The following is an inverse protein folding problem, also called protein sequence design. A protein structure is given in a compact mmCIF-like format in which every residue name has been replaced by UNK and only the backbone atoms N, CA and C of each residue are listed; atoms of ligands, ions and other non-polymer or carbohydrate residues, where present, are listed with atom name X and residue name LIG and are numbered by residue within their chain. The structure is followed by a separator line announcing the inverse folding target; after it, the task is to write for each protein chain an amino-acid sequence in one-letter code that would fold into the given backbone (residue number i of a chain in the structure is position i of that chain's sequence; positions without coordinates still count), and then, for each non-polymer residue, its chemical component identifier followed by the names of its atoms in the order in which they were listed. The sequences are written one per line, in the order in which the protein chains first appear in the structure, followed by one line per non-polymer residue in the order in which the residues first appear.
data_IF_469361702981
#
_entry.id   IF_469361702981
#
_cell.length_a   1.000
_cell.length_b   1.000
_cell.length_c   1.000
_cell.angle_alpha   90.00
_cell.angle_beta   90.00
_cell.angle_gamma   90.00
#
_symmetry.space_group_name_H-M   'P 1'
#
loop_
_entity.id
_entity.type
_entity.pdbx_description
1 polymer ?
#
# COMPACT_ATOMS: atom_id res chain seq x y z
N UNK A 1 -12.09 -9.58 -25.14
CA UNK A 1 -11.39 -10.73 -25.72
C UNK A 1 -12.53 -11.44 -26.33
N UNK A 2 -13.94 -11.26 -25.24
CA UNK A 2 -15.02 -12.29 -25.88
C UNK A 2 -15.89 -11.69 -27.51
N UNK A 3 -15.48 -10.21 -27.72
CA UNK A 3 -16.34 -9.69 -28.52
C UNK A 3 -16.03 -9.90 -30.04
N UNK A 4 -14.92 -10.46 -30.15
CA UNK A 4 -13.99 -10.88 -31.41
C UNK A 4 -14.66 -12.59 -32.08
N UNK A 5 -15.44 -13.18 -30.18
CA UNK A 5 -16.39 -14.23 -31.04
C UNK A 5 -17.74 -13.84 -30.94
N UNK A 6 -18.38 -13.16 -31.21
CA UNK A 6 -19.26 -12.71 -31.47
C UNK A 6 -20.26 -12.65 -29.83
N UNK A 7 -19.70 -12.85 -28.80
CA UNK A 7 -20.26 -12.88 -27.17
C UNK A 7 -20.17 -10.99 -27.35
N UNK A 8 -21.14 -10.93 -26.59
CA UNK A 8 -21.19 -9.64 -25.95
C UNK A 8 -22.03 -9.36 -24.97
N UNK A 9 -23.11 -10.05 -24.31
CA UNK A 9 -23.93 -10.07 -23.76
C UNK A 9 -23.52 -10.70 -21.94
N UNK A 10 -24.44 -10.66 -20.94
CA UNK A 10 -24.01 -11.83 -20.06
C UNK A 10 -25.01 -12.89 -20.57
N UNK A 11 -25.99 -12.81 -21.49
CA UNK A 11 -27.12 -13.80 -22.07
C UNK A 11 -25.90 -14.53 -23.10
N UNK A 12 -25.48 -14.06 -23.85
CA UNK A 12 -24.42 -14.86 -24.34
C UNK A 12 -23.48 -15.17 -23.84
N UNK A 13 -22.57 -15.00 -23.06
CA UNK A 13 -21.85 -16.23 -22.28
C UNK A 13 -22.92 -17.21 -20.93
N UNK A 14 -23.91 -17.13 -21.02
CA UNK A 14 -24.94 -18.35 -20.60
C UNK A 14 -24.96 -19.03 -21.59
N UNK A 15 -25.63 -18.93 -22.83
CA UNK A 15 -25.71 -19.48 -23.80
C UNK A 15 -24.22 -20.41 -24.55
N UNK A 16 -23.47 -19.69 -23.94
CA UNK A 16 -21.73 -20.34 -24.81
C UNK A 16 -21.42 -21.47 -23.87
N UNK A 17 -21.87 -21.46 -22.49
CA UNK A 17 -21.40 -22.22 -20.99
C UNK A 17 -22.42 -23.40 -21.39
N UNK A 18 -23.26 -23.60 -22.20
CA UNK A 18 -23.85 -24.80 -22.33
C UNK A 18 -23.54 -25.84 -23.25
N UNK A 19 -22.56 -25.47 -24.29
CA UNK A 19 -22.36 -26.36 -25.55
C UNK A 19 -21.10 -26.09 -25.57
N UNK A 20 -20.11 -24.90 -25.11
CA UNK A 20 -18.61 -24.64 -24.98
C UNK A 20 -18.05 -23.97 -23.92
N UNK A 21 -18.40 -24.67 -22.45
CA UNK A 21 -17.93 -24.51 -21.48
C UNK A 21 -16.17 -24.35 -21.55
N UNK A 22 -15.75 -25.47 -22.12
CA UNK A 22 -14.68 -25.20 -22.20
C UNK A 22 -13.57 -24.48 -22.73
N UNK A 23 -14.18 -23.94 -23.86
CA UNK A 23 -13.74 -22.38 -24.20
C UNK A 23 -13.70 -21.22 -23.47
N UNK A 24 -14.57 -21.40 -22.88
CA UNK A 24 -14.40 -19.97 -21.75
C UNK A 24 -13.71 -20.62 -20.49
N UNK A 25 -13.06 -22.03 -20.59
CA UNK A 25 -12.27 -21.79 -18.87
C UNK A 25 -10.68 -21.46 -19.90
N UNK A 26 -10.59 -22.18 -21.56
CA UNK A 26 -9.23 -21.51 -21.85
C UNK A 26 -9.06 -20.12 -22.00
N UNK A 27 -9.93 -19.57 -21.87
CA UNK A 27 -9.87 -17.76 -22.13
C UNK A 27 -9.57 -17.11 -20.82
N UNK A 28 -10.05 -17.82 -19.95
CA UNK A 28 -10.28 -17.22 -17.81
C UNK A 28 -9.77 -18.11 -17.40
N UNK A 29 -9.78 -19.19 -17.24
CA UNK A 29 -9.17 -20.15 -15.95
C UNK A 29 -10.26 -20.22 -15.12
N UNK A 30 -10.06 -20.69 -14.41
CA UNK A 30 -10.61 -20.46 -12.98
C UNK A 30 -12.04 -19.58 -12.92
N UNK A 31 -11.56 -18.35 -13.50
CA UNK A 31 -12.55 -17.28 -13.59
C UNK A 31 -13.48 -17.66 -14.55
N UNK A 32 -13.56 -18.44 -15.38
CA UNK A 32 -14.87 -18.89 -16.12
C UNK A 32 -15.87 -19.08 -15.11
N UNK A 33 -15.38 -20.06 -13.96
CA UNK A 33 -16.72 -20.67 -13.61
C UNK A 33 -17.57 -19.64 -13.14
N UNK A 34 -16.87 -18.13 -12.01
CA UNK A 34 -17.63 -17.30 -11.26
C UNK A 34 -18.45 -16.39 -12.74
N UNK A 35 -17.77 -15.95 -14.07
CA UNK A 35 -18.49 -15.50 -15.10
C UNK A 35 -19.73 -16.55 -15.21
N UNK A 36 -19.62 -17.34 -15.89
CA UNK A 36 -20.57 -18.54 -16.00
C UNK A 36 -21.93 -18.39 -14.65
N UNK A 37 -21.65 -18.11 -14.16
CA UNK A 37 -22.65 -18.17 -12.40
C UNK A 37 -23.17 -16.88 -12.31
N UNK A 38 -22.54 -15.86 -12.71
CA UNK A 38 -23.15 -14.55 -12.92
C UNK A 38 -23.93 -14.44 -13.80
N UNK A 39 -23.44 -14.92 -15.42
CA UNK A 39 -24.45 -14.90 -16.50
C UNK A 39 -25.30 -15.44 -16.46
N UNK A 40 -25.68 -16.52 -15.56
CA UNK A 40 -26.72 -16.76 -15.38
C UNK A 40 -27.67 -16.66 -14.13
N UNK A 41 -27.07 -15.19 -13.32
CA UNK A 41 -27.78 -14.63 -12.30
C UNK A 41 -27.55 -15.00 -11.22
N UNK A 42 -26.73 -15.88 -10.95
CA UNK A 42 -25.92 -16.63 -9.32
C UNK A 42 -24.73 -16.20 -9.02
N UNK A 43 -25.40 -15.60 -7.43
CA UNK A 43 -24.10 -14.94 -7.08
C UNK A 43 -24.12 -15.65 -5.27
N UNK A 44 -23.32 -16.70 -5.48
CA UNK A 44 -23.55 -17.62 -3.87
C UNK A 44 -22.67 -16.47 -2.91
N UNK A 45 -21.96 -15.58 -2.99
CA UNK A 45 -21.18 -14.74 -1.93
C UNK A 45 -22.75 -14.02 -1.34
N UNK A 46 -22.87 -13.85 -0.27
CA UNK A 46 -23.95 -13.16 0.55
C UNK A 46 -22.76 -11.64 1.15
N UNK A 47 -23.56 -10.65 1.62
CA UNK A 47 -23.39 -9.37 2.12
C UNK A 47 -22.61 -9.89 3.87
N UNK A 48 -23.25 -11.06 4.29
CA UNK A 48 -22.50 -11.75 5.59
C UNK A 48 -21.03 -12.66 5.33
N UNK A 49 -21.02 -13.31 4.53
CA UNK A 49 -19.93 -13.98 3.90
C UNK A 49 -19.07 -12.62 3.49
N UNK A 50 -18.85 -11.90 3.07
CA UNK A 50 -18.25 -10.78 2.63
C UNK A 50 -17.44 -9.90 4.54
N UNK A 51 -18.55 -9.60 4.76
CA UNK A 51 -17.91 -9.48 6.32
C UNK A 51 -17.30 -10.11 6.84
N UNK A 52 -18.01 -11.62 6.88
CA UNK A 52 -16.91 -12.64 7.55
C UNK A 52 -15.88 -12.85 7.06
N UNK A 53 -15.48 -12.69 6.22
CA UNK A 53 -13.97 -12.78 5.20
C UNK A 53 -13.03 -11.91 5.93
N UNK A 54 -12.12 -13.19 6.43
CA UNK A 54 -10.34 -13.02 6.41
C UNK A 54 -9.37 -13.00 5.86
N UNK A 55 -8.77 -12.08 4.77
CA UNK A 55 -8.13 -12.72 3.81
C UNK A 55 -6.41 -13.16 4.39
N UNK A 56 -6.58 -14.45 3.94
CA UNK A 56 -5.01 -15.23 4.25
C UNK A 56 -3.56 -13.94 3.76
N UNK A 57 -4.02 -12.80 3.27
CA UNK A 57 -2.98 -12.17 2.76
C UNK A 57 -1.86 -11.59 4.23
N UNK A 58 -1.00 -11.49 3.80
CA UNK A 58 0.17 -11.15 4.86
C UNK A 58 1.17 -9.88 3.67
N UNK A 59 0.08 -9.01 2.99
CA UNK A 59 0.14 -7.91 2.98
C UNK A 59 -0.98 -6.81 3.07
N UNK A 60 -0.85 -5.67 3.04
CA UNK A 60 -1.62 -3.94 2.91
C UNK A 60 -1.27 -3.59 1.56
N UNK A 61 -1.86 -2.97 0.97
CA UNK A 61 -1.36 -1.73 0.28
C UNK A 61 -2.53 -0.58 0.47
N UNK A 62 -1.65 0.58 0.24
CA UNK A 62 -2.28 1.81 -0.10
C UNK A 62 -1.84 2.47 -1.63
N UNK A 63 -2.77 3.67 -2.26
CA UNK A 63 -2.96 3.84 -3.49
C UNK A 63 -3.07 5.02 -3.31
N UNK A 64 -2.50 6.23 -4.31
CA UNK A 64 -3.36 7.46 -4.10
C UNK A 64 -3.06 8.00 -5.63
N UNK A 65 -3.88 8.66 -6.48
CA UNK A 65 -3.59 9.04 -7.75
C UNK A 65 -3.97 10.61 -7.43
N UNK A 66 -2.87 11.18 -7.71
CA UNK A 66 -2.91 12.85 -6.79
C UNK A 66 -3.85 13.31 -8.29
N UNK A 67 -4.35 14.77 -7.60
CA UNK A 67 -5.38 15.30 -8.56
C UNK A 67 -4.92 16.53 -9.58
N UNK A 68 -3.34 16.30 -9.47
CA UNK A 68 -2.19 17.23 -10.20
C UNK A 68 -0.88 16.51 -10.38
N UNK A 69 -0.53 16.91 -11.22
CA UNK A 69 1.04 16.33 -11.51
C UNK A 69 1.47 16.97 -10.01
N UNK A 70 2.57 16.20 -9.24
CA UNK A 70 3.24 16.76 -8.55
C UNK A 70 4.95 16.72 -8.96
N UNK A 71 5.31 17.65 -8.61
CA UNK A 71 7.24 17.63 -8.17
C UNK A 71 7.54 16.67 -7.19
N UNK A 72 8.34 16.03 -7.35
CA UNK A 72 9.42 15.21 -6.10
C UNK A 72 9.17 15.52 -4.90
N UNK A 73 8.97 16.72 -4.56
CA UNK A 73 9.02 17.50 -3.70
C UNK A 73 8.22 17.09 -2.98
N UNK A 74 6.76 17.74 -3.58
CA UNK A 74 5.50 17.57 -2.64
C UNK A 74 5.56 16.25 -2.79
N UNK A 75 5.73 14.97 -3.80
CA UNK A 75 5.06 13.66 -4.05
C UNK A 75 6.23 12.92 -2.84
N UNK A 76 7.05 13.53 -2.32
CA UNK A 76 8.25 12.85 -0.96
C UNK A 76 6.92 13.19 0.06
N UNK A 77 6.42 14.40 0.39
CA UNK A 77 5.43 14.47 1.31
C UNK A 77 4.59 13.23 1.34
N UNK A 78 3.90 13.52 0.37
CA UNK A 78 2.58 12.42 -0.02
C UNK A 78 2.84 11.16 0.85
N UNK A 79 4.08 10.32 0.17
CA UNK A 79 4.60 9.40 0.35
C UNK A 79 4.83 9.07 2.22
N UNK A 80 5.68 10.49 2.77
CA UNK A 80 5.60 10.13 4.04
C UNK A 80 4.58 10.38 4.69
N UNK A 81 3.25 11.05 4.36
CA UNK A 81 1.69 10.85 4.96
C UNK A 81 1.48 9.49 4.97
N UNK A 82 1.36 8.76 3.57
CA UNK A 82 1.62 7.27 3.44
C UNK A 82 1.86 6.66 4.50
N UNK A 83 3.38 6.18 4.50
CA UNK A 83 3.78 5.75 5.23
C UNK A 83 3.30 6.20 7.06
N UNK A 84 3.54 7.06 7.49
CA UNK A 84 2.32 7.61 8.50
C UNK A 84 1.71 6.90 8.95
N UNK A 85 0.45 7.05 8.16
CA UNK A 85 -0.80 6.30 8.11
C UNK A 85 -1.00 4.65 8.17
N UNK A 86 0.10 4.61 6.90
CA UNK A 86 0.12 2.95 7.65
C UNK A 86 0.79 2.35 8.59
N UNK A 87 1.64 3.00 9.23
CA UNK A 87 2.26 2.62 10.68
C UNK A 87 1.40 2.74 11.68
N UNK A 88 -0.12 3.79 11.73
CA UNK A 88 -0.87 3.66 12.49
C UNK A 88 -1.87 2.36 12.02
N UNK A 89 -1.96 2.08 11.16
CA UNK A 89 -3.03 1.23 10.75
C UNK A 89 -2.17 -0.34 11.13
N UNK A 90 -1.12 -0.53 11.37
CA UNK A 90 -0.27 -1.32 11.72
C UNK A 90 -0.41 -1.69 13.22
N UNK A 91 -0.43 -0.72 14.10
CA UNK A 91 -0.53 -0.56 15.39
C UNK A 91 -1.93 -0.69 15.17
N UNK A 92 -2.54 -0.39 14.87
CA UNK A 92 -4.25 -0.84 15.42
C UNK A 92 -4.68 -1.86 15.01
N UNK A 93 -3.93 -3.08 14.00
CA UNK A 93 -4.13 -4.32 14.04
C UNK A 93 -3.19 -4.90 14.65
N UNK A 94 -2.67 -4.63 15.56
CA UNK A 94 -1.12 -5.68 16.03
C UNK A 94 -0.32 -6.04 15.01
N UNK A 95 -0.18 -5.88 14.01
CA UNK A 95 0.60 -6.06 12.97
C UNK A 95 2.01 -5.46 12.60
N UNK A 96 3.07 -6.28 12.61
CA UNK A 96 4.47 -6.12 12.04
C UNK A 96 4.63 -6.50 10.81
N UNK A 97 5.85 -5.44 10.22
CA UNK A 97 6.15 -6.06 8.48
C UNK A 97 7.53 -5.64 8.53
N UNK A 98 8.39 -6.52 7.37
CA UNK A 98 9.73 -6.45 7.47
C UNK A 98 9.99 -6.18 5.98
N UNK A 99 9.25 -5.97 5.19
CA UNK A 99 9.37 -5.46 3.83
C UNK A 99 8.18 -4.17 3.24
N UNK A 100 8.83 -2.92 2.28
CA UNK A 100 7.96 -2.59 1.95
C UNK A 100 8.68 -2.27 0.30
N UNK A 101 7.38 -2.04 -0.14
CA UNK A 101 7.67 -1.48 -1.70
C UNK A 101 6.78 -0.32 -2.18
N UNK A 102 7.33 -0.16 -3.15
CA UNK A 102 6.69 1.47 -3.22
C UNK A 102 6.65 1.48 -4.82
N UNK A 103 5.76 1.94 -5.57
CA UNK A 103 5.71 2.40 -6.90
C UNK A 103 5.30 3.62 -7.05
N UNK A 104 6.01 4.16 -7.85
CA UNK A 104 6.19 5.78 -8.74
C UNK A 104 5.21 5.73 -9.41
N UNK A 105 3.98 6.12 -10.14
CA UNK A 105 3.49 6.66 -11.17
C UNK A 105 3.83 7.63 -12.12
N UNK A 106 4.26 8.37 -13.11
CA UNK A 106 4.87 9.49 -13.43
C UNK A 106 3.42 9.96 -14.62
N UNK A 107 3.28 11.29 -14.32
CA UNK A 107 2.43 12.28 -15.39
C UNK A 107 2.50 11.95 -16.46
N UNK A 108 2.12 12.55 -17.41
CA UNK A 108 2.10 12.36 -19.05
C UNK A 108 2.40 13.55 -19.49
N UNK A 109 2.56 14.89 -18.67
CA UNK A 109 3.13 16.10 -18.85
C UNK A 109 4.46 16.24 -18.54
N UNK A 110 5.08 15.12 -17.65
CA UNK A 110 6.21 14.91 -18.22
C UNK A 110 6.99 14.75 -19.40
N UNK A 111 5.78 14.17 -20.84
CA UNK A 111 6.82 14.17 -22.08
C UNK A 111 6.25 15.91 -22.53
N UNK A 112 5.56 16.43 -22.23
CA UNK A 112 4.57 17.76 -22.76
C UNK A 112 6.18 18.54 -23.66
N UNK A 113 6.86 18.47 -22.72
CA UNK A 113 8.34 19.04 -23.19
C UNK A 113 9.28 18.54 -24.09
N UNK A 114 9.11 17.21 -24.59
CA UNK A 114 10.18 16.54 -25.70
C UNK A 114 11.64 16.47 -25.21
N UNK A 115 11.96 16.33 -23.86
CA UNK A 115 13.19 16.58 -22.94
C UNK A 115 13.35 14.71 -22.31
N UNK A 116 12.15 14.19 -22.35
CA UNK A 116 12.59 13.35 -21.57
C UNK A 116 12.62 11.94 -22.84
N UNK A 117 13.76 11.16 -22.76
CA UNK A 117 14.55 10.02 -23.85
C UNK A 117 14.21 8.96 -22.93
N UNK A 118 13.85 8.55 -22.25
CA UNK A 118 13.72 7.34 -20.96
C UNK A 118 12.58 6.47 -21.98
N UNK A 119 12.38 5.46 -21.36
CA UNK A 119 11.32 4.24 -21.57
C UNK A 119 10.15 4.79 -21.34
N UNK A 120 9.05 4.41 -22.58
CA UNK A 120 7.36 5.16 -21.96
C UNK A 120 6.53 3.42 -22.19
N UNK A 121 5.40 3.30 -21.13
CA UNK A 121 4.70 2.64 -21.22
C UNK A 121 3.51 3.04 -21.97
N UNK A 122 2.44 2.38 -21.78
CA UNK A 122 0.88 2.39 -22.41
C UNK A 122 0.10 2.47 -21.32
N UNK A 123 -0.67 3.45 -20.95
CA UNK A 123 -1.84 3.62 -19.94
C UNK A 123 -2.91 2.19 -20.03
N UNK A 124 -3.87 2.13 -19.24
CA UNK A 124 -5.32 1.68 -19.50
C UNK A 124 -5.76 2.52 -20.39
N UNK A 125 -5.80 3.61 -20.72
CA UNK A 125 -6.78 4.55 -21.87
C UNK A 125 -5.77 5.05 -23.12
N UNK A 126 -4.86 4.36 -23.05
CA UNK A 126 -3.94 4.10 -24.25
C UNK A 126 -3.08 5.35 -24.63
N UNK A 127 -2.31 5.98 -23.66
CA UNK A 127 -1.73 7.14 -23.51
C UNK A 127 -0.69 6.42 -22.83
N UNK A 128 0.54 7.27 -23.66
CA UNK A 128 2.41 6.89 -23.64
C UNK A 128 2.62 7.92 -22.12
N UNK A 129 2.87 7.46 -21.51
CA UNK A 129 3.68 7.85 -19.88
C UNK A 129 4.37 7.16 -19.55
N UNK A 130 5.73 7.93 -19.04
CA UNK A 130 6.76 7.07 -18.75
C UNK A 130 6.60 6.15 -17.84
N UNK A 131 7.80 4.93 -17.97
CA UNK A 131 8.01 3.93 -16.95
C UNK A 131 8.08 4.39 -15.27
N UNK A 132 7.13 3.66 -14.72
CA UNK A 132 6.66 3.94 -13.15
C UNK A 132 8.17 3.31 -12.62
N UNK A 133 8.92 4.09 -12.00
CA UNK A 133 9.49 3.78 -10.87
C UNK A 133 9.13 2.83 -9.86
N UNK A 134 10.06 1.70 -9.42
CA UNK A 134 9.40 0.84 -8.48
C UNK A 134 10.79 0.13 -7.87
N UNK A 135 10.09 0.33 -6.58
CA UNK A 135 11.61 -0.42 -5.57
C UNK A 135 10.73 -1.10 -4.48
N UNK A 136 11.76 -2.26 -3.82
CA UNK A 136 11.63 -2.36 -2.55
C UNK A 136 12.83 -2.42 -1.36
N UNK A 137 12.62 -2.35 -0.54
CA UNK A 137 13.45 -2.47 0.99
C UNK A 137 12.73 -3.72 2.12
N UNK A 138 14.03 -3.37 2.63
CA UNK A 138 13.51 -4.48 3.64
C UNK A 138 14.68 -3.77 4.81
N UNK A 139 13.67 -4.26 6.22
CA UNK A 139 13.98 -3.76 7.74
C UNK A 139 14.35 -4.78 8.44
N UNK A 140 15.86 -4.80 9.34
CA UNK A 140 16.22 -5.61 9.56
C UNK A 140 15.41 -6.87 10.44
N UNK A 141 14.40 -6.33 11.39
CA UNK A 141 13.25 -6.74 12.36
C UNK A 141 12.41 -6.38 11.82
N UNK A 142 10.61 -7.15 12.08
CA UNK A 142 9.54 -6.75 11.85
C UNK A 142 9.07 -5.46 12.63
N UNK A 143 8.32 -4.78 11.91
CA UNK A 143 8.20 -3.46 13.28
C UNK A 143 7.13 -2.92 12.71
N UNK A 144 6.52 -2.20 13.24
CA UNK A 144 5.06 -0.89 13.40
C UNK A 144 5.69 0.26 13.99
N UNK A 145 7.08 0.80 14.00
CA UNK A 145 7.30 2.03 14.15
C UNK A 145 7.63 3.04 13.19
N UNK A 146 6.60 3.82 13.27
CA UNK A 146 6.39 5.08 12.54
C UNK A 146 7.76 5.70 12.00
N UNK A 147 8.33 5.92 12.82
CA UNK A 147 9.55 6.39 12.55
C UNK A 147 10.26 5.90 11.67
N UNK A 148 10.71 4.49 11.61
CA UNK A 148 11.70 3.19 11.33
C UNK A 148 10.90 3.47 9.97
N UNK A 149 9.55 3.19 9.59
CA UNK A 149 8.89 3.14 8.18
C UNK A 149 8.86 4.72 7.23
N UNK A 150 8.92 5.53 8.42
CA UNK A 150 9.07 6.83 7.15
C UNK A 150 10.24 7.11 7.01
N UNK A 151 11.29 6.89 7.76
CA UNK A 151 12.72 6.53 7.20
C UNK A 151 13.18 5.77 6.14
N UNK A 152 12.83 4.86 6.66
CA UNK A 152 12.88 3.33 4.93
C UNK A 152 12.23 4.05 3.59
N UNK A 153 10.90 4.13 3.63
CA UNK A 153 10.24 5.00 2.92
C UNK A 153 10.79 5.66 2.28
N UNK A 154 11.34 7.11 2.96
CA UNK A 154 11.81 8.18 2.68
C UNK A 154 13.51 7.68 1.86
N UNK A 155 14.16 6.95 2.04
CA UNK A 155 15.04 6.52 1.81
C UNK A 155 15.40 5.67 0.31
N UNK A 156 13.60 4.89 0.41
CA UNK A 156 13.39 4.03 -0.83
C UNK A 156 13.16 4.82 -2.61
N UNK A 157 12.03 6.25 -1.52
CA UNK A 157 11.49 7.03 -2.54
C UNK A 157 12.48 7.54 -3.38
N UNK A 158 13.42 8.55 -3.08
CA UNK A 158 15.00 9.63 -3.14
C UNK A 158 15.59 8.34 -4.00
N UNK A 159 15.57 6.87 -3.95
CA UNK A 159 16.62 5.79 -4.58
C UNK A 159 16.17 5.83 -5.94
N UNK A 160 15.01 5.52 -6.01
CA UNK A 160 14.04 5.10 -7.08
C UNK A 160 13.60 6.46 -8.31
N UNK A 161 13.39 7.45 -7.37
CA UNK A 161 12.81 8.26 -8.31
C UNK A 161 13.65 8.87 -9.33
N UNK A 162 13.13 9.37 -10.55
CA UNK A 162 13.72 10.35 -11.61
C UNK A 162 13.39 11.52 -10.88
N UNK A 163 14.49 12.48 -11.06
CA UNK A 163 13.95 13.76 -10.25
C UNK A 163 13.61 14.64 -11.28
N UNK A 164 13.62 14.22 -12.87
CA UNK A 164 13.38 15.35 -13.67
C UNK A 164 11.85 14.91 -14.51
N UNK A 165 11.20 14.12 -13.51
CA UNK A 165 9.70 13.75 -14.19
C UNK A 165 8.52 14.00 -12.62
N UNK A 166 7.47 14.46 -13.02
CA UNK A 166 6.28 14.83 -12.23
C UNK A 166 5.60 13.50 -12.09
N UNK A 167 5.26 13.72 -10.76
CA UNK A 167 4.34 12.41 -9.99
C UNK A 167 2.92 12.62 -10.26
N UNK A 168 2.11 11.44 -10.58
CA UNK A 168 0.77 10.96 -10.68
C UNK A 168 0.01 10.66 -9.83
N UNK A 169 0.86 9.31 -9.59
CA UNK A 169 0.16 8.04 -8.69
C UNK A 169 1.35 7.53 -7.74
N UNK A 170 0.82 7.58 -6.60
CA UNK A 170 1.66 6.69 -5.21
C UNK A 170 1.16 5.16 -4.82
N UNK A 171 1.95 4.10 -4.84
CA UNK A 171 1.21 2.95 -4.35
C UNK A 171 2.22 2.25 -3.14
N UNK A 172 2.05 2.51 -1.79
CA UNK A 172 2.59 1.52 -1.37
C UNK A 172 1.68 0.62 -0.47
N UNK A 173 3.03 -0.47 -0.90
CA UNK A 173 2.76 -2.14 -0.30
C UNK A 173 3.26 -2.50 0.83
N UNK A 174 2.88 -3.14 1.90
CA UNK A 174 3.60 -3.16 3.20
C UNK A 174 3.17 -5.50 2.93
N UNK A 175 4.94 -5.52 3.06
CA UNK A 175 4.55 -7.18 3.04
C UNK A 175 5.07 -7.99 4.06
N UNK A 176 5.00 -9.07 4.07
CA UNK A 176 5.39 -9.93 5.19
C UNK A 176 4.82 -9.75 6.40
N UNK A 177 3.29 -9.33 6.69
CA UNK A 177 2.68 -9.44 7.98
C UNK A 177 2.70 -10.36 8.90
N UNK A 178 3.23 -9.81 10.19
CA UNK A 178 2.99 -11.07 10.68
C UNK A 178 2.50 -10.57 12.34
N UNK A 179 1.73 -11.45 13.14
CA UNK A 179 1.00 -10.65 14.24
C UNK A 179 1.76 -10.27 15.24
N UNK A 180 1.75 -9.78 15.79
CA UNK A 180 2.69 -9.26 17.12
C UNK A 180 2.62 -10.32 18.27
N UNK A 181 1.63 -11.16 18.38
CA UNK A 181 1.56 -12.21 19.14
C UNK A 181 2.52 -13.38 18.67
N UNK A 182 2.29 -13.36 17.20
CA UNK A 182 3.61 -14.65 16.55
C UNK A 182 5.07 -14.38 16.72
N UNK A 183 5.23 -13.19 16.85
CA UNK A 183 7.00 -12.95 16.95
C UNK A 183 6.85 -13.19 18.11
N UNK A 184 7.45 -14.17 18.81
CA UNK A 184 8.48 -14.43 19.99
C UNK A 184 9.46 -13.17 20.24
N UNK A 185 9.37 -13.18 21.03
CA UNK A 185 10.53 -11.74 21.86
C UNK A 185 11.86 -12.64 21.39
N UNK A 186 12.80 -12.28 20.47
CA UNK A 186 14.14 -13.18 20.40
C UNK A 186 14.28 -13.29 21.29
N UNK A 187 14.09 -14.74 22.44
CA UNK A 187 15.30 -14.72 23.46
C UNK A 187 16.49 -15.11 23.01
N UNK A 188 17.11 -13.55 22.75
CA UNK A 188 18.52 -13.84 23.18
C UNK A 188 19.19 -14.33 24.64
N UNK A 189 19.03 -15.87 23.78
CA UNK A 189 20.03 -16.34 25.22
C UNK A 189 21.01 -15.42 25.35
N UNK A 190 20.95 -14.35 26.18
CA UNK A 190 22.31 -13.69 26.22
C UNK A 190 23.41 -14.35 27.16
N UNK A 191 24.13 -15.17 25.35
CA UNK A 191 25.30 -15.68 25.85
C UNK A 191 26.38 -14.51 26.46
N UNK A 192 26.50 -15.12 28.26
CA UNK A 192 26.75 -14.15 29.06
C UNK A 192 28.37 -13.74 28.55
N UNK A 193 28.74 -13.36 27.62
CA UNK A 193 30.36 -12.87 27.42
C UNK A 193 31.41 -12.79 28.22
N UNK A 194 32.25 -12.82 28.40
CA UNK A 194 32.94 -12.44 29.70
C UNK A 194 33.45 -11.24 29.85
N UNK A 195 33.51 -10.55 28.50
CA UNK A 195 33.33 -9.44 28.44
C UNK A 195 32.10 -8.14 27.73
N UNK A 196 31.13 -7.83 28.78
CA UNK A 196 30.23 -7.67 27.94
C UNK A 196 30.21 -5.82 27.67
N UNK A 197 30.11 -5.70 26.20
CA UNK A 197 29.80 -4.42 25.46
C UNK A 197 28.54 -3.87 26.19
N UNK A 198 29.21 -2.67 27.68
CA UNK A 198 27.98 -2.30 28.45
C UNK A 198 27.83 -0.97 27.40
N UNK A 199 28.11 -0.70 26.23
CA UNK A 199 27.88 0.63 25.23
C UNK A 199 26.70 0.19 24.67
N UNK A 200 27.22 -1.29 23.48
CA UNK A 200 25.79 -1.52 22.97
C UNK A 200 24.87 -2.27 23.77
N UNK A 201 24.88 -2.52 25.31
CA UNK A 201 23.91 -2.36 25.93
C UNK A 201 22.82 -1.53 26.32
N UNK A 202 23.60 -0.55 26.61
CA UNK A 202 22.67 0.92 26.55
C UNK A 202 22.05 1.42 25.67
N UNK A 203 22.44 1.41 24.15
CA UNK A 203 21.81 1.44 23.21
C UNK A 203 20.56 0.39 23.00
N UNK A 204 20.80 -0.54 23.01
CA UNK A 204 19.72 -1.76 22.73
C UNK A 204 18.64 -1.17 23.87
N UNK A 205 18.78 -0.89 25.30
CA UNK A 205 17.96 -0.58 25.89
C UNK A 205 17.04 1.17 25.87
N UNK A 206 18.27 2.23 25.33
CA UNK A 206 17.66 3.16 24.94
C UNK A 206 16.69 2.86 24.31
N UNK A 207 17.27 2.30 22.91
CA UNK A 207 16.41 1.98 21.66
C UNK A 207 15.01 1.17 22.16
N UNK A 208 15.07 0.10 22.84
CA UNK A 208 13.60 -0.25 23.25
C UNK A 208 12.65 0.41 24.04
N UNK A 209 13.48 1.41 24.89
CA UNK A 209 12.41 2.30 25.90
C UNK A 209 11.91 3.65 24.40
N UNK A 210 12.83 3.95 23.54
CA UNK A 210 12.18 5.34 22.76
C UNK A 210 10.85 4.39 22.13
N UNK A 211 11.18 2.89 21.24
CA UNK A 211 10.15 2.32 20.56
C UNK A 211 8.59 2.20 21.39
N UNK A 212 8.68 1.48 22.84
CA UNK A 212 7.62 1.32 23.92
C UNK A 212 7.33 2.86 23.81
N UNK A 213 7.97 4.15 24.05
CA UNK A 213 7.49 5.34 24.21
C UNK A 213 6.72 6.15 22.87
N UNK A 214 7.33 5.56 21.78
CA UNK A 214 6.78 5.67 20.66
C UNK A 214 5.27 5.30 20.10
N UNK A 215 5.35 3.93 20.47
CA UNK A 215 4.18 2.84 20.37
C UNK A 215 2.63 3.65 21.48
N UNK A 216 3.25 3.76 22.61
CA UNK A 216 2.45 4.39 23.12
C UNK A 216 1.22 5.53 22.96
N UNK A 217 2.50 6.48 22.13
CA UNK A 217 2.29 7.81 21.28
C UNK A 217 1.34 7.11 19.94
N UNK A 218 1.84 5.87 19.39
CA UNK A 218 0.53 5.67 18.20
C UNK A 218 -0.69 5.27 18.86
N UNK A 219 -0.62 4.50 19.87
CA UNK A 219 -2.06 3.89 20.46
C UNK A 219 -2.43 5.25 20.90
N UNK A 220 -2.15 6.35 21.45
CA UNK A 220 -2.89 7.71 22.03
C UNK A 220 -3.74 8.06 21.18
N UNK A 221 -2.78 8.11 19.84
CA UNK A 221 -2.99 8.97 18.88
C UNK A 221 -4.40 8.88 18.07
N UNK A 222 -4.25 7.00 17.80
CA UNK A 222 -5.52 6.24 17.36
C UNK A 222 -6.95 6.35 18.23
N UNK A 223 -6.56 6.33 19.31
CA UNK A 223 -7.54 6.44 20.25
C UNK A 223 -8.47 7.80 19.88
N UNK A 224 -7.87 8.86 20.01
CA UNK A 224 -8.57 10.19 19.63
C UNK A 224 -9.06 10.19 18.44
N UNK A 225 -7.66 9.67 17.12
CA UNK A 225 -8.43 9.42 15.70
C UNK A 225 -10.19 8.82 15.66
N UNK A 226 -10.46 7.95 16.46
CA UNK A 226 -11.23 6.73 16.46
C UNK A 226 -12.60 7.91 17.19
N UNK A 227 -12.04 8.09 18.73
CA UNK A 227 -13.60 8.67 19.16
C UNK A 227 -13.59 10.44 18.50
N UNK A 228 -12.75 11.31 17.98
CA UNK A 228 -13.20 12.29 17.47
C UNK A 228 -13.23 12.93 16.09
N UNK A 229 -12.45 11.45 15.15
CA UNK A 229 -12.78 11.47 14.10
C UNK A 229 -11.03 11.68 13.44
N UNK A 230 -10.84 11.55 11.88
CA UNK A 230 -9.53 11.27 11.20
C UNK A 230 -8.15 12.48 11.63
N UNK A 231 -9.50 13.80 11.39
CA UNK A 231 -8.51 15.02 11.63
C UNK A 231 -8.63 15.26 12.74
N UNK A 232 -8.75 14.70 13.48
CA UNK A 232 -8.72 15.26 15.30
C UNK A 232 -7.23 15.07 15.63
N UNK A 233 -6.28 14.99 15.13
CA UNK A 233 -4.75 15.40 15.27
C UNK A 233 -4.16 15.04 14.35
N UNK A 234 -3.29 15.88 13.74
CA UNK A 234 -2.45 15.78 12.35
C UNK A 234 -1.27 16.14 13.10
N UNK A 235 -0.29 15.53 11.98
CA UNK A 235 1.41 16.04 12.18
C UNK A 235 1.61 17.46 11.76
N UNK A 236 2.36 17.72 11.95
CA UNK A 236 3.43 18.88 10.99
C UNK A 236 3.19 18.69 9.31
N UNK A 237 3.75 17.74 9.11
CA UNK A 237 4.09 16.96 7.77
C UNK A 237 2.89 17.50 6.90
N UNK A 238 1.40 17.27 7.55
CA UNK A 238 -0.17 17.31 6.99
C UNK A 238 -0.68 18.64 6.67
N UNK A 239 0.38 19.68 7.40
CA UNK A 239 0.23 21.31 6.86
C UNK A 239 1.64 21.71 5.94
N UNK A 240 2.50 20.81 5.14
CA UNK A 240 3.39 20.89 4.27
C UNK A 240 2.48 21.17 3.04
N UNK A 241 3.33 22.56 2.23
CA UNK A 241 2.67 22.03 1.14
C UNK A 241 2.57 20.98 0.14
N UNK A 242 1.75 20.56 -0.52
CA UNK A 242 1.40 19.04 -1.14
C UNK A 242 0.72 18.26 -0.61
N UNK A 243 1.08 18.30 0.95
CA UNK A 243 0.31 17.53 2.20
C UNK A 243 -1.21 17.41 1.47
N UNK A 244 -2.00 15.95 1.11
CA UNK A 244 -2.75 15.37 0.82
C UNK A 244 -3.84 14.71 1.88
N UNK A 245 -3.21 14.22 2.96
CA UNK A 245 -3.96 13.35 4.47
C UNK A 245 -5.24 13.80 4.89
N UNK A 246 -5.24 15.35 4.97
CA UNK A 246 -6.47 16.00 5.69
C UNK A 246 -7.71 15.53 4.86
N UNK A 247 -7.22 15.82 3.61
CA UNK A 247 -8.52 16.30 2.40
C UNK A 247 -9.09 14.63 2.70
N UNK A 248 -8.00 13.69 2.14
CA UNK A 248 -8.03 12.01 2.19
C UNK A 248 -9.18 11.84 3.54
N UNK A 249 -8.82 12.19 4.30
CA UNK A 249 -9.42 11.94 5.78
C UNK A 249 -11.09 12.07 5.45
N UNK A 250 -11.31 12.81 4.53
CA UNK A 250 -13.35 13.19 3.85
C UNK A 250 -13.46 12.75 3.16
N UNK A 251 -12.66 11.49 2.56
CA UNK A 251 -13.42 11.03 1.23
C UNK A 251 -13.42 10.08 1.52
N UNK A 252 -15.04 9.55 0.99
CA UNK A 252 -15.27 8.00 1.54
C UNK A 252 -15.41 7.50 0.27
N UNK A 253 -14.49 5.98 0.06
CA UNK A 253 -14.15 5.13 -1.09
C UNK A 253 -13.18 6.16 -1.82
N UNK A 254 -12.45 7.31 -1.58
CA UNK A 254 -11.97 8.13 -2.62
C UNK A 254 -12.60 9.05 -3.53
N UNK A 255 -13.74 9.68 -3.15
CA UNK A 255 -14.66 10.50 -3.64
C UNK A 255 -14.88 11.38 -2.89
N UNK A 256 -15.04 12.97 -3.04
CA UNK A 256 -16.25 13.71 -2.16
C UNK A 256 -17.45 13.12 -2.31
N UNK A 257 -18.12 13.64 -0.70
CA UNK A 257 -19.55 13.79 -0.78
C UNK A 257 -19.75 15.03 -1.91
#
# INVERSE_FOLDING_TARGET
RLTQYGIITMGDIARCSLEHEDFLYKLFGVNAELLIDHAWGWEPVTMDLVRAYRPDTRSMSSGQVLQSAYTVEKARIVVLEMAHSVSLELVDKKLLTDQIVLTVGYDIESLSNGIYEGNTTTDHYGWKIPVHAHGTTNIEHPTSSGKILMEKIGELFDRIINPDLLVRRLTLSINHLVSEVEVKPVNNVVQLDLFPDYEKMEREKAEKERLAKERRRQEAVIQIKKKFGKNSILTGLNYSEGATQKERNQQIGGHHE
#
